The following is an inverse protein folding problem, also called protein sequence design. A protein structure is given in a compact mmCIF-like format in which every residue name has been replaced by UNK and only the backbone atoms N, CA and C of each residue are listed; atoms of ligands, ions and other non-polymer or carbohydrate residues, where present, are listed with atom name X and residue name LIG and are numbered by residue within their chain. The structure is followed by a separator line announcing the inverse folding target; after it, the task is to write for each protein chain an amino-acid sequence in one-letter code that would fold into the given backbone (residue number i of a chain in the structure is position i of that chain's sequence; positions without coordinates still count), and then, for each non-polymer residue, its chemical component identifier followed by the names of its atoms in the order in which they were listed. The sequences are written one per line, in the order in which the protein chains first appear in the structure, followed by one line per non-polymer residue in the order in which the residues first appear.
data_IF_260781745634
#
_entry.id   IF_260781745634
#
_cell.length_a   1.000
_cell.length_b   1.000
_cell.length_c   1.000
_cell.angle_alpha   90.00
_cell.angle_beta   90.00
_cell.angle_gamma   90.00
#
_symmetry.space_group_name_H-M   'P 1'
#
loop_
_entity.id
_entity.type
_entity.pdbx_description
1 polymer ?
#
# COMPACT_ATOMS: atom_id res chain seq x y z
N UNK A 1 0.87 -15.50 16.27
CA UNK A 1 0.77 -16.13 15.23
C UNK A 1 1.07 -17.37 15.10
N UNK A 2 2.31 -17.89 14.78
CA UNK A 2 2.85 -18.98 14.78
C UNK A 2 2.00 -20.74 15.38
N UNK A 3 1.94 -19.84 16.79
CA UNK A 3 0.97 -21.15 18.03
C UNK A 3 -0.86 -20.98 17.42
N UNK A 4 -1.04 -20.09 16.99
CA UNK A 4 -2.55 -19.99 16.82
C UNK A 4 -3.42 -19.05 17.38
N UNK A 5 -2.78 -18.64 18.68
CA UNK A 5 -3.47 -18.00 20.16
C UNK A 5 -3.53 -16.60 19.28
N UNK A 6 -3.15 -15.91 18.23
CA UNK A 6 -3.33 -14.84 17.94
C UNK A 6 -4.57 -14.71 16.40
N UNK A 7 -5.70 -13.97 16.63
CA UNK A 7 -6.41 -13.79 15.36
C UNK A 7 -5.29 -13.39 14.69
N UNK A 8 -6.20 -14.27 13.29
CA UNK A 8 -5.53 -13.81 11.81
C UNK A 8 -7.02 -13.43 11.15
N UNK A 9 -6.66 -12.11 9.73
CA UNK A 9 -7.64 -11.96 9.24
C UNK A 9 -7.69 -12.51 7.72
N UNK A 10 -8.31 -13.86 7.42
CA UNK A 10 -8.22 -14.28 6.14
C UNK A 10 -9.32 -13.20 5.00
N UNK A 11 -8.74 -11.96 4.38
CA UNK A 11 -9.28 -11.76 3.19
C UNK A 11 -9.88 -12.13 1.85
N UNK A 12 -11.14 -12.17 1.96
CA UNK A 12 -11.96 -12.71 0.77
C UNK A 12 -11.38 -12.81 -0.57
N UNK A 13 -10.43 -12.35 -0.75
CA UNK A 13 -9.77 -11.43 -2.16
C UNK A 13 -8.25 -11.91 -2.00
N UNK A 14 -7.26 -12.42 -3.45
CA UNK A 14 -6.14 -12.70 -2.99
C UNK A 14 -5.16 -11.45 -2.67
N UNK A 15 -4.49 -11.37 -1.59
CA UNK A 15 -3.76 -10.15 -0.86
C UNK A 15 -2.07 -10.70 -1.23
N UNK A 16 -1.35 -10.03 -1.61
CA UNK A 16 -0.03 -9.85 -1.75
C UNK A 16 0.95 -8.85 -0.33
N UNK A 17 1.77 -9.61 0.16
CA UNK A 17 2.54 -9.01 1.22
C UNK A 17 3.77 -8.69 0.83
N UNK A 18 3.96 -7.25 0.66
CA UNK A 18 5.46 -6.76 0.07
C UNK A 18 5.94 -6.34 1.17
N UNK A 19 7.16 -6.90 2.06
CA UNK A 19 7.95 -6.55 2.81
C UNK A 19 9.37 -6.79 3.09
N UNK A 20 9.62 -5.90 4.19
CA UNK A 20 11.42 -6.16 4.03
C UNK A 20 11.89 -6.38 5.48
N UNK A 21 12.81 -7.32 5.71
CA UNK A 21 13.70 -7.95 6.81
C UNK A 21 14.30 -6.67 7.63
N UNK A 22 14.63 -5.78 7.00
CA UNK A 22 15.60 -4.42 7.40
C UNK A 22 14.80 -3.29 7.33
N UNK A 23 14.97 -2.60 8.27
CA UNK A 23 14.71 -0.87 8.11
C UNK A 23 15.19 -0.33 7.32
N UNK A 24 14.51 0.75 6.62
CA UNK A 24 15.77 1.72 5.88
C UNK A 24 14.72 1.28 3.97
N UNK A 25 15.69 2.70 3.23
CA UNK A 25 15.29 2.52 2.21
C UNK A 25 15.27 1.05 0.73
N UNK A 26 15.16 0.06 0.97
CA UNK A 26 15.14 -0.85 0.72
C UNK A 26 14.33 -1.72 -0.93
N UNK A 27 13.92 -0.21 -1.60
CA UNK A 27 13.31 -0.75 -2.94
C UNK A 27 11.92 -1.17 -2.81
N UNK A 28 11.49 -1.03 -1.82
CA UNK A 28 9.90 -1.57 -1.58
C UNK A 28 8.75 -0.74 -2.49
N UNK A 29 9.37 0.69 -2.50
CA UNK A 29 8.52 1.07 -2.96
C UNK A 29 8.59 1.09 -4.54
N UNK A 30 10.06 1.10 -5.19
CA UNK A 30 9.72 0.71 -6.90
C UNK A 30 9.46 -0.67 -7.03
N UNK A 31 9.35 -1.77 -6.19
CA UNK A 31 8.77 -3.06 -6.69
C UNK A 31 7.17 -3.44 -6.20
N UNK A 32 6.49 -2.32 -5.46
CA UNK A 32 5.31 -2.20 -4.99
C UNK A 32 4.67 -1.62 -7.07
N UNK A 33 5.35 -0.48 -7.19
CA UNK A 33 5.18 0.08 -8.46
C UNK A 33 4.94 -1.21 -9.16
N UNK A 34 6.17 -1.56 -9.74
CA UNK A 34 6.14 -2.50 -10.64
C UNK A 34 5.11 -3.70 -10.60
N UNK A 35 4.77 -3.99 -9.51
CA UNK A 35 3.85 -5.28 -9.18
C UNK A 35 2.59 -4.96 -9.41
N UNK A 36 1.89 -3.53 -9.13
CA UNK A 36 0.47 -3.37 -9.82
C UNK A 36 0.88 -3.16 -11.09
N UNK A 37 1.97 -2.40 -11.65
CA UNK A 37 1.79 -1.94 -13.06
C UNK A 37 1.73 -3.49 -13.76
N UNK A 38 2.56 -4.33 -13.29
CA UNK A 38 2.22 -5.70 -13.84
C UNK A 38 1.05 -6.43 -14.13
N UNK A 39 0.28 -6.38 -12.61
CA UNK A 39 -1.18 -7.21 -12.39
C UNK A 39 -1.67 -5.99 -13.23
N UNK A 40 -1.70 -5.00 -13.00
CA UNK A 40 -2.33 -4.12 -14.50
C UNK A 40 -2.69 -4.82 -16.07
N UNK A 41 -1.24 -4.80 -16.33
CA UNK A 41 -0.70 -5.32 -17.61
C UNK A 41 -1.37 -6.81 -18.06
N UNK A 42 -1.45 -7.74 -16.35
CA UNK A 42 -2.53 -8.45 -17.05
C UNK A 42 -3.92 -8.41 -16.50
N UNK A 43 -4.49 -7.50 -16.68
CA UNK A 43 -5.69 -7.63 -16.46
C UNK A 43 -6.59 -7.22 -14.91
N UNK A 44 -5.71 -7.41 -14.00
CA UNK A 44 -6.22 -7.28 -13.38
C UNK A 44 -6.11 -5.79 -12.56
N UNK A 45 -7.41 -5.54 -11.45
CA UNK A 45 -7.54 -4.60 -10.47
C UNK A 45 -7.02 -3.82 -8.96
N UNK A 46 -5.68 -3.93 -9.28
CA UNK A 46 -4.78 -4.51 -7.52
C UNK A 46 -5.27 -2.80 -6.68
N UNK A 47 -5.42 -2.72 -5.91
CA UNK A 47 -5.35 -1.70 -4.80
C UNK A 47 -4.46 -1.86 -3.67
N UNK A 48 -3.93 -0.85 -3.44
CA UNK A 48 -2.36 -0.88 -2.45
C UNK A 48 -2.82 -0.13 -1.04
N UNK A 49 -2.44 -1.26 0.04
CA UNK A 49 -2.73 -0.54 1.27
C UNK A 49 -1.01 -0.19 1.98
N UNK A 50 -0.93 1.31 2.20
CA UNK A 50 -0.23 1.47 2.85
C UNK A 50 0.28 1.92 4.44
N UNK A 51 1.32 1.91 4.82
CA UNK A 51 0.99 2.61 6.32
C UNK A 51 1.12 3.85 7.08
N UNK A 52 1.57 4.42 5.53
CA UNK A 52 2.14 6.28 6.06
C UNK A 52 2.85 6.82 6.57
N UNK A 53 3.88 6.34 6.80
CA UNK A 53 5.14 6.12 7.51
C UNK A 53 5.06 7.44 7.34
N UNK A 54 5.18 8.52 8.32
CA UNK A 54 5.39 9.98 8.91
C UNK A 54 4.02 10.56 8.92
N UNK A 55 3.07 10.43 7.73
CA UNK A 55 1.98 11.18 7.75
C UNK A 55 0.43 10.48 9.10
N UNK A 56 -0.09 11.96 8.67
CA UNK A 56 -1.14 11.81 9.92
C UNK A 56 -2.10 12.33 9.22
N UNK A 57 -3.22 11.14 9.11
CA UNK A 57 -4.15 11.76 8.40
C UNK A 57 -5.12 12.36 9.05
N UNK A 58 -6.38 12.95 9.38
CA UNK A 58 -7.55 13.14 9.78
C UNK A 58 -8.48 12.45 10.30
N UNK A 59 -8.59 11.41 9.49
CA UNK A 59 -9.46 10.43 9.93
C UNK A 59 -9.26 8.82 9.15
N UNK A 60 -9.25 7.83 9.46
CA UNK A 60 -8.54 6.51 8.81
C UNK A 60 -9.82 5.81 8.53
N UNK A 61 -9.89 5.02 7.51
CA UNK A 61 -8.76 4.21 6.68
C UNK A 61 -9.42 5.90 5.78
N UNK A 62 -7.85 6.37 5.27
CA UNK A 62 -7.87 7.66 4.20
C UNK A 62 -7.26 6.54 2.68
N UNK A 63 -8.47 6.92 2.06
CA UNK A 63 -8.56 6.46 0.45
C UNK A 63 -7.94 7.40 -0.46
N UNK A 64 -6.74 7.75 -0.54
CA UNK A 64 -5.97 8.68 -1.64
C UNK A 64 -6.76 9.13 -2.57
N UNK A 65 -7.02 10.25 -3.00
CA UNK A 65 -7.37 11.23 -4.20
C UNK A 65 -6.66 12.16 -4.91
N UNK A 66 -6.00 12.44 -5.94
CA UNK A 66 -5.18 12.93 -6.37
C UNK A 66 -4.98 14.61 -5.72
N UNK A 67 -5.65 15.25 -5.19
CA UNK A 67 -5.39 16.51 -4.30
C UNK A 67 -5.05 16.05 -2.82
N UNK A 68 -4.91 14.63 -2.44
CA UNK A 68 -4.95 14.34 -0.86
C UNK A 68 -3.28 14.92 -0.90
N UNK A 69 -3.06 15.72 0.50
CA UNK A 69 -1.88 16.22 1.36
C UNK A 69 -1.09 15.03 1.25
N UNK A 70 0.08 15.40 0.79
CA UNK A 70 1.21 14.27 1.58
C UNK A 70 1.65 14.17 2.96
N UNK A 71 1.30 15.27 3.70
CA UNK A 71 1.28 15.15 4.86
C UNK A 71 0.15 14.48 5.49
N UNK A 72 -1.15 14.16 4.91
CA UNK A 72 -2.11 13.21 5.32
C UNK A 72 -1.67 11.90 5.02
N UNK A 73 -1.49 11.48 3.66
CA UNK A 73 -1.13 10.02 3.60
C UNK A 73 0.31 9.48 3.17
N UNK A 74 1.38 10.20 3.39
CA UNK A 74 2.83 9.95 3.10
C UNK A 74 3.64 10.01 2.06
N UNK A 75 4.77 9.92 1.37
CA UNK A 75 5.13 10.45 0.70
C UNK A 75 5.25 8.98 -0.71
N UNK A 76 5.36 8.27 0.05
CA UNK A 76 5.57 6.65 -1.02
C UNK A 76 3.80 6.21 -1.04
N UNK A 77 2.95 6.11 -0.36
CA UNK A 77 1.33 5.98 -0.79
C UNK A 77 0.69 6.96 -1.94
N UNK A 78 1.28 8.23 -1.98
CA UNK A 78 0.86 9.37 -2.47
C UNK A 78 1.95 9.36 -4.03
N UNK A 79 3.28 8.98 -3.97
CA UNK A 79 4.02 8.17 -5.75
C UNK A 79 3.35 7.12 -5.63
N UNK A 80 3.06 5.85 -5.46
CA UNK A 80 2.58 5.04 -5.87
C UNK A 80 1.44 4.85 -6.41
N UNK A 81 0.05 5.64 -5.61
CA UNK A 81 -1.12 6.17 -6.18
C UNK A 81 -1.39 7.33 -7.36
N UNK A 82 -0.41 8.23 -7.66
CA UNK A 82 0.01 9.00 -8.84
C UNK A 82 0.84 8.03 -9.90
N UNK A 83 1.58 7.25 -9.95
CA UNK A 83 2.22 6.40 -10.83
C UNK A 83 1.66 5.50 -11.18
N UNK A 84 0.63 4.60 -10.63
CA UNK A 84 0.02 3.53 -11.17
C UNK A 84 -1.57 3.62 -11.02
N UNK A 85 -2.25 4.99 -10.47
CA UNK A 85 -3.42 5.39 -10.71
C UNK A 85 -4.40 3.89 -10.08
N UNK A 86 -3.58 3.46 -9.61
CA UNK A 86 -4.11 2.26 -8.33
C UNK A 86 -4.75 3.12 -7.45
N UNK A 87 -6.41 2.78 -6.62
CA UNK A 87 -6.88 2.90 -5.57
C UNK A 87 -5.56 2.76 -4.27
N UNK A 88 -5.21 3.70 -3.63
CA UNK A 88 -4.37 3.80 -2.36
C UNK A 88 -4.97 3.97 -1.09
N UNK A 89 -5.07 2.91 0.01
CA UNK A 89 -5.38 3.50 1.07
C UNK A 89 -4.38 3.37 2.24
N UNK A 90 -4.45 4.40 3.18
CA UNK A 90 -3.39 4.70 4.46
C UNK A 90 -4.82 4.79 5.26
#
# INVERSE_FOLDING_TARGET
YQTGRKQAYNAPIPVVVVGNITAGGNGKTPVVVWLVEQLQQMGFKPGVVSRGYGAKAPAYPLVLKEDTPAKHCGDEPKLIHRRTGAPVAV
#
